data_IF_192361344343
#
_entry.id   IF_192361344343
#
_cell.length_a   1.000
_cell.length_b   1.000
_cell.length_c   1.000
_cell.angle_alpha   90.00
_cell.angle_beta   90.00
_cell.angle_gamma   90.00
#
_symmetry.space_group_name_H-M   'P 1'
#
loop_
_entity.id
_entity.type
_entity.pdbx_description
1 polymer ?
#
# COMPACT_ATOMS: atom_id res chain seq x y z
N UNK A 1 -12.04 -5.50 -10.31
CA UNK A 1 -11.08 -6.73 -9.95
C UNK A 1 -9.90 -6.41 -10.53
N UNK A 2 -8.72 -7.08 -10.24
CA UNK A 2 -7.31 -7.44 -10.77
C UNK A 2 -7.48 -8.72 -10.99
N UNK A 3 -7.00 -9.45 -12.14
CA UNK A 3 -6.63 -10.54 -12.41
C UNK A 3 -5.16 -10.80 -12.89
N UNK A 4 -4.40 -11.62 -12.23
CA UNK A 4 -2.71 -11.53 -12.77
C UNK A 4 -2.67 -13.10 -13.08
N UNK A 5 -2.03 -12.96 -14.22
CA UNK A 5 -2.31 -14.25 -14.54
C UNK A 5 -0.68 -14.51 -15.19
N UNK A 6 -0.38 -15.85 -14.41
CA UNK A 6 1.28 -16.34 -14.97
C UNK A 6 2.65 -15.44 -15.21
N UNK A 7 2.52 -14.29 -13.77
CA UNK A 7 2.97 -13.37 -14.28
C UNK A 7 4.77 -13.74 -13.39
N UNK A 8 5.44 -13.53 -14.51
CA UNK A 8 7.26 -13.61 -14.24
C UNK A 8 7.90 -12.64 -14.62
N UNK A 9 8.93 -12.09 -13.59
CA UNK A 9 9.77 -10.69 -13.64
C UNK A 9 11.06 -11.36 -13.52
N UNK A 10 11.83 -10.84 -14.13
CA UNK A 10 13.36 -10.60 -14.02
C UNK A 10 14.13 -9.78 -13.96
N UNK A 11 15.13 -9.40 -13.59
CA UNK A 11 15.82 -8.05 -13.41
C UNK A 11 17.26 -9.09 -13.59
N UNK A 12 18.33 -8.22 -14.52
CA UNK A 12 19.40 -8.60 -14.68
C UNK A 12 20.13 -10.06 -14.24
N UNK A 13 19.01 -10.98 -15.06
CA UNK A 13 19.34 -12.27 -15.34
C UNK A 13 18.47 -12.77 -14.20
N UNK A 14 18.10 -12.14 -12.97
CA UNK A 14 17.24 -12.93 -11.78
C UNK A 14 16.33 -13.23 -11.83
N UNK A 15 15.48 -14.36 -11.74
CA UNK A 15 13.96 -14.02 -11.39
C UNK A 15 13.76 -13.80 -10.24
N UNK A 16 13.05 -12.53 -9.65
CA UNK A 16 12.61 -12.09 -8.78
C UNK A 16 10.68 -12.39 -8.59
N UNK A 17 9.77 -12.82 -9.78
CA UNK A 17 8.76 -13.50 -9.16
C UNK A 17 8.17 -14.75 -11.05
N UNK A 18 8.11 -15.36 -10.24
CA UNK A 18 7.91 -17.16 -10.85
C UNK A 18 6.66 -17.33 -11.07
N UNK A 19 6.02 -17.45 -11.92
CA UNK A 19 4.28 -18.03 -12.45
C UNK A 19 3.13 -17.66 -11.04
N UNK A 20 3.05 -16.36 -11.00
CA UNK A 20 2.39 -15.59 -10.03
C UNK A 20 0.78 -15.45 -11.03
N UNK A 21 0.53 -16.36 -10.13
CA UNK A 21 -1.52 -16.15 -10.38
C UNK A 21 -1.89 -15.80 -9.31
N UNK A 22 -2.86 -14.64 -9.50
CA UNK A 22 -3.45 -14.21 -8.18
C UNK A 22 -4.93 -13.29 -8.41
N UNK A 23 -5.53 -13.36 -7.67
CA UNK A 23 -6.94 -12.20 -8.13
C UNK A 23 -6.94 -11.27 -6.61
N UNK A 24 -7.11 -9.60 -7.02
CA UNK A 24 -7.57 -9.21 -6.16
C UNK A 24 -9.02 -8.55 -6.38
N UNK A 25 -9.94 -8.98 -4.86
CA UNK A 25 -10.93 -8.65 -5.00
C UNK A 25 -11.13 -8.14 -5.01
N UNK A 26 -12.52 -6.93 -5.80
CA UNK A 26 -13.25 -5.81 -5.72
C UNK A 26 -13.48 -5.18 -4.09
N UNK A 27 -13.12 -4.12 -3.04
CA UNK A 27 -14.15 -4.18 -2.12
C UNK A 27 -13.38 -4.93 -0.73
N UNK A 28 -12.47 -5.00 -1.21
CA UNK A 28 -11.54 -6.13 -0.29
C UNK A 28 -10.31 -5.89 0.43
N UNK A 29 -9.60 -5.95 1.49
CA UNK A 29 -7.97 -5.62 1.97
C UNK A 29 -7.59 -6.64 1.51
N UNK A 30 -6.46 -7.04 0.35
CA UNK A 30 -5.35 -8.25 0.37
C UNK A 30 -3.87 -7.51 0.82
N UNK A 31 -3.89 -8.27 2.09
CA UNK A 31 -2.37 -8.29 2.42
C UNK A 31 -1.32 -9.01 1.55
N UNK A 32 -0.46 -8.67 1.47
CA UNK A 32 0.97 -9.37 0.77
C UNK A 32 1.99 -8.92 1.54
N UNK A 33 2.63 -10.06 2.02
CA UNK A 33 3.61 -10.57 3.11
C UNK A 33 4.70 -11.20 2.86
N UNK A 34 6.52 -11.54 3.04
CA UNK A 34 7.47 -12.76 2.47
C UNK A 34 8.56 -11.67 3.58
N UNK A 35 9.23 -12.57 3.19
CA UNK A 35 10.90 -12.34 3.68
C UNK A 35 11.20 -11.11 2.51
N UNK A 36 12.15 -9.93 3.15
CA UNK A 36 13.21 -9.38 2.41
C UNK A 36 13.57 -9.87 1.35
N UNK A 37 13.50 -9.58 -0.03
CA UNK A 37 13.70 -9.70 -1.39
C UNK A 37 12.45 -11.07 -1.74
N UNK A 38 11.64 -11.22 -1.17
CA UNK A 38 10.67 -11.97 -1.63
C UNK A 38 9.93 -11.93 -3.13
N UNK A 39 9.87 -10.63 -3.52
CA UNK A 39 9.40 -10.26 -4.90
C UNK A 39 7.94 -9.41 -4.58
N UNK A 40 7.71 -9.29 -3.19
CA UNK A 40 6.41 -8.13 -2.33
C UNK A 40 6.69 -7.03 -3.39
N UNK A 41 7.24 -5.60 -3.18
CA UNK A 41 7.77 -4.61 -3.87
C UNK A 41 7.40 -4.57 -5.73
N UNK A 42 7.92 -6.08 -6.00
CA UNK A 42 7.73 -5.79 -7.28
C UNK A 42 6.42 -6.07 -7.81
N UNK A 43 5.85 -7.79 -7.23
CA UNK A 43 4.33 -7.57 -7.07
C UNK A 43 3.45 -6.57 -7.36
N UNK A 44 3.50 -5.34 -6.18
CA UNK A 44 2.59 -3.86 -6.15
C UNK A 44 2.70 -3.38 -7.73
N UNK A 45 4.44 -3.44 -7.80
CA UNK A 45 4.74 -2.47 -9.06
C UNK A 45 4.22 -2.76 -10.02
N UNK A 46 4.04 -4.12 -10.46
CA UNK A 46 3.34 -4.77 -11.47
C UNK A 46 1.84 -4.78 -11.81
N UNK A 47 0.99 -4.81 -10.30
CA UNK A 47 -0.27 -4.39 -10.47
C UNK A 47 -0.25 -3.52 -10.48
N UNK A 48 0.41 -2.35 -10.17
CA UNK A 48 0.03 -1.15 -10.98
C UNK A 48 0.73 -0.65 -11.89
N UNK A 49 1.37 -1.08 -12.71
CA UNK A 49 1.94 -0.98 -14.61
C UNK A 49 2.89 -0.18 -14.08
N UNK A 50 3.64 0.62 -13.13
CA UNK A 50 4.59 0.74 -13.44
C UNK A 50 6.07 -0.01 -13.72
N UNK A 51 5.92 -1.17 -13.29
CA UNK A 51 6.96 -2.10 -14.42
C UNK A 51 6.11 -3.42 -14.80
N UNK A 52 6.96 -3.91 -16.09
CA UNK A 52 6.20 -4.77 -17.04
C UNK A 52 6.75 -5.85 -16.85
N UNK A 53 5.75 -7.19 -16.78
CA UNK A 53 5.99 -8.64 -16.71
C UNK A 53 7.52 -9.42 -17.35
N UNK A 54 8.23 -10.04 -17.61
CA UNK A 54 8.68 -10.70 -18.36
C UNK A 54 7.83 -11.54 -19.70
N UNK A 55 6.71 -12.46 -18.50
CA UNK A 55 5.56 -13.07 -19.29
C UNK A 55 4.40 -12.90 -17.98
N UNK A 56 3.24 -13.63 -19.08
CA UNK A 56 1.83 -13.55 -18.43
C UNK A 56 1.37 -12.20 -18.69
N UNK A 57 0.26 -12.05 -18.12
CA UNK A 57 -0.65 -10.84 -18.16
C UNK A 57 -1.40 -10.22 -17.14
N UNK A 58 -1.96 -9.15 -17.09
CA UNK A 58 -2.63 -8.44 -16.08
C UNK A 58 -3.80 -7.88 -16.27
N UNK A 59 -5.03 -8.07 -16.38
CA UNK A 59 -6.27 -7.59 -16.33
C UNK A 59 -6.69 -6.68 -15.02
N UNK A 60 -7.30 -5.47 -15.22
CA UNK A 60 -7.83 -4.25 -14.11
C UNK A 60 -8.96 -3.93 -14.95
N UNK A 61 -9.97 -3.40 -13.82
CA UNK A 61 -11.08 -2.96 -14.24
C UNK A 61 -11.37 -1.91 -13.20
N UNK A 62 -9.80 -0.91 -13.01
CA UNK A 62 -9.57 0.58 -12.17
C UNK A 62 -9.22 1.32 -13.31
N UNK A 63 -9.74 2.18 -13.33
CA UNK A 63 -9.19 3.39 -14.21
C UNK A 63 -7.25 3.89 -14.11
N UNK A 64 -6.55 3.70 -15.01
CA UNK A 64 -5.28 4.66 -14.74
C UNK A 64 -5.28 5.93 -14.41
N UNK A 65 -3.75 7.01 -13.83
CA UNK A 65 -3.11 5.91 -12.87
C UNK A 65 -3.68 5.69 -11.51
N UNK A 66 -3.00 4.72 -10.78
CA UNK A 66 -3.73 4.01 -9.72
C UNK A 66 -2.66 4.93 -8.51
N UNK A 67 -3.03 5.39 -7.43
CA UNK A 67 -2.34 5.98 -6.74
C UNK A 67 -1.45 4.70 -5.93
N UNK A 68 -0.23 4.77 -5.49
CA UNK A 68 0.79 4.01 -4.63
C UNK A 68 1.51 4.74 -3.84
N UNK A 69 1.90 4.54 -2.71
CA UNK A 69 2.34 5.06 -1.28
C UNK A 69 3.50 4.01 -1.60
N UNK A 70 4.69 4.70 -1.80
CA UNK A 70 6.34 3.93 -2.07
C UNK A 70 6.53 3.75 -0.98
N UNK A 71 7.64 3.10 -0.13
CA UNK A 71 8.35 2.60 0.51
C UNK A 71 9.42 4.09 0.88
N UNK A 72 9.42 4.73 -0.57
CA UNK A 72 10.69 5.57 -0.19
C UNK A 72 9.48 6.69 -1.43
N UNK A 73 9.03 7.67 -0.43
CA UNK A 73 7.60 8.45 -1.16
C UNK A 73 8.81 10.00 -1.45
N UNK A 74 8.16 10.67 -2.46
CA UNK A 74 8.40 12.10 -2.96
C UNK A 74 7.86 12.98 -2.33
N UNK A 75 8.56 14.23 -1.22
CA UNK A 75 8.65 14.59 -0.55
C UNK A 75 9.12 16.08 -1.12
N UNK A 76 8.21 17.23 -0.72
CA UNK A 76 8.63 19.29 -1.23
C UNK A 76 9.56 19.36 -0.26
N UNK A 77 11.36 20.13 -0.34
CA UNK A 77 11.52 20.92 0.57
C UNK A 77 10.54 22.19 1.16
N UNK A 78 9.09 21.79 1.43
CA UNK A 78 8.38 22.89 2.19
C UNK A 78 7.61 22.94 3.47
N UNK A 79 6.86 23.03 3.94
CA UNK A 79 6.04 22.97 5.14
C UNK A 79 5.34 21.52 5.12
N UNK A 80 4.83 20.94 6.28
CA UNK A 80 4.03 19.79 6.51
C UNK A 80 2.89 20.01 5.33
N UNK A 81 1.96 20.87 5.74
CA UNK A 81 0.53 21.41 4.72
C UNK A 81 0.91 20.93 3.43
N UNK A 82 2.01 21.52 2.75
CA UNK A 82 2.43 21.26 1.39
C UNK A 82 2.44 20.34 0.68
N UNK A 83 2.99 19.47 1.77
CA UNK A 83 3.23 17.93 1.38
C UNK A 83 2.28 17.14 1.30
N UNK A 84 1.26 17.72 2.06
CA UNK A 84 -0.05 16.87 2.67
C UNK A 84 -0.41 17.11 1.00
N UNK A 85 -0.68 18.32 0.96
CA UNK A 85 -1.61 18.59 0.02
C UNK A 85 -0.81 18.88 -1.23
N UNK A 86 -0.12 18.06 -1.27
CA UNK A 86 0.89 18.18 -2.93
C UNK A 86 -0.14 16.85 -3.94
N UNK A 87 -0.73 16.00 -3.80
CA UNK A 87 -1.22 15.38 -4.87
C UNK A 87 -3.03 16.34 -4.96
N UNK A 88 -3.48 16.36 -4.56
CA UNK A 88 -4.44 17.40 -4.31
C UNK A 88 -4.40 18.55 -5.23
N UNK A 89 -3.21 19.60 -4.78
CA UNK A 89 -2.99 20.05 -5.66
C UNK A 89 -2.38 19.79 -7.26
N UNK A 90 -1.99 19.02 -7.56
CA UNK A 90 -1.69 18.65 -8.89
C UNK A 90 -3.41 17.97 -9.49
N UNK A 91 -3.82 17.29 -8.75
CA UNK A 91 -5.30 16.78 -9.30
C UNK A 91 -6.32 17.85 -9.35
N UNK A 92 -6.16 19.22 -8.50
CA UNK A 92 -7.22 19.78 -8.35
C UNK A 92 -8.71 19.21 -7.83
N UNK A 93 -8.08 18.37 -6.73
CA UNK A 93 -9.43 17.51 -6.29
C UNK A 93 -9.81 17.89 -4.94
N UNK A 94 -10.92 17.63 -3.73
CA UNK A 94 -11.07 17.88 -2.31
C UNK A 94 -10.37 17.17 -1.98
N UNK A 95 -10.23 17.24 -0.88
CA UNK A 95 -9.32 16.80 0.40
C UNK A 95 -9.78 16.16 1.55
N UNK A 96 -9.94 14.85 1.87
CA UNK A 96 -10.53 14.36 2.97
C UNK A 96 -9.15 14.59 4.04
N UNK A 97 -9.40 15.56 5.05
CA UNK A 97 -8.67 16.00 6.01
C UNK A 97 -8.97 14.62 7.34
N UNK A 98 -9.74 13.52 7.03
CA UNK A 98 -9.69 12.75 8.22
C UNK A 98 -8.31 12.13 8.36
N UNK A 99 -7.92 11.75 7.71
CA UNK A 99 -6.32 10.94 8.11
C UNK A 99 -5.37 11.73 8.66
N UNK A 100 -5.34 13.32 8.62
CA UNK A 100 -4.55 14.25 8.84
C UNK A 100 -4.85 14.30 10.18
N UNK A 101 -6.17 14.44 10.56
CA UNK A 101 -6.63 14.87 12.09
C UNK A 101 -6.00 13.17 12.66
N UNK A 102 -6.63 12.42 12.65
CA UNK A 102 -5.77 10.85 12.90
C UNK A 102 -4.63 10.94 13.38
N UNK A 103 -3.95 11.43 12.52
CA UNK A 103 -2.61 11.37 13.30
C UNK A 103 -1.55 12.91 13.72
N UNK A 104 -3.17 13.80 14.05
CA UNK A 104 -2.83 15.41 14.82
C UNK A 104 -1.76 16.08 14.22
N UNK A 105 -1.52 16.21 12.66
CA UNK A 105 -0.90 16.58 12.26
C UNK A 105 -1.05 18.11 11.81
N UNK A 106 -2.21 18.78 12.80
CA UNK A 106 -2.78 19.93 12.59
C UNK A 106 -1.32 20.80 13.36
N UNK A 107 -0.53 20.08 14.47
CA UNK A 107 0.07 20.80 15.46
C UNK A 107 1.87 21.43 14.67
N UNK A 108 1.65 20.22 13.73
CA UNK A 108 2.76 20.67 13.02
C UNK A 108 2.33 20.96 11.63
N UNK A 109 1.78 21.70 10.89
CA UNK A 109 1.45 22.01 9.62
C UNK A 109 2.45 22.94 9.02
N UNK A 110 2.70 24.18 10.13
CA UNK A 110 3.79 24.73 9.15
C UNK A 110 5.48 24.89 9.55
N UNK A 111 5.32 23.40 9.91
CA UNK A 111 6.92 22.88 9.91
C UNK A 111 7.25 22.63 9.06
N UNK A 112 9.03 22.77 8.98
CA UNK A 112 9.56 22.14 7.65
C UNK A 112 9.65 20.84 7.58
N UNK A 113 9.38 20.25 6.49
CA UNK A 113 9.30 18.63 6.25
C UNK A 113 10.59 18.10 6.27
N UNK A 114 11.67 18.85 6.05
CA UNK A 114 12.94 18.41 6.32
C UNK A 114 13.09 18.31 7.92
N UNK A 115 12.74 19.18 8.82
CA UNK A 115 12.20 18.68 10.39
C UNK A 115 11.68 18.12 10.98
N UNK A 116 11.10 16.79 10.48
CA UNK A 116 9.91 16.27 11.01
C UNK A 116 11.01 14.85 11.33
N UNK A 117 10.40 14.02 12.48
CA UNK A 117 10.90 12.61 12.64
C UNK A 117 10.88 11.67 10.90
N UNK A 118 10.92 10.50 10.84
CA UNK A 118 10.63 9.51 9.50
C UNK A 118 9.08 9.36 10.01
N UNK A 119 8.54 9.44 11.02
CA UNK A 119 7.43 8.69 11.74
C UNK A 119 6.71 9.89 11.69
N UNK A 120 6.99 10.90 11.78
CA UNK A 120 5.41 12.33 11.38
C UNK A 120 5.70 12.13 9.56
N UNK A 121 6.94 12.11 9.08
CA UNK A 121 7.13 11.97 7.81
C UNK A 121 6.14 11.34 7.00
N UNK A 122 6.17 9.93 7.60
CA UNK A 122 5.31 8.55 7.37
C UNK A 122 3.95 8.66 7.40
N UNK A 123 3.74 9.44 8.95
CA UNK A 123 2.04 10.05 9.04
C UNK A 123 1.66 10.95 7.79
N UNK A 124 1.85 12.03 7.26
CA UNK A 124 1.92 12.48 6.48
C UNK A 124 1.79 12.29 5.17
N UNK A 125 2.82 11.20 4.79
CA UNK A 125 2.28 10.85 3.81
C UNK A 125 1.43 9.35 3.82
N UNK A 126 0.91 8.61 4.57
CA UNK A 126 -0.27 8.18 4.31
C UNK A 126 -1.66 8.90 4.26
N UNK A 127 -1.71 9.82 5.34
CA UNK A 127 -2.84 11.44 5.37
C UNK A 127 -2.42 11.58 3.84
N UNK A 128 -1.79 11.72 3.21
CA UNK A 128 -1.64 12.52 1.84
C UNK A 128 -2.20 11.45 0.69
N UNK A 129 -1.75 9.83 0.73
CA UNK A 129 -2.55 9.09 -0.24
C UNK A 129 -3.94 8.53 0.66
N UNK A 130 -3.93 8.52 1.21
CA UNK A 130 -5.54 8.11 2.16
C UNK A 130 -6.48 9.35 2.08
N UNK A 131 -6.46 10.51 1.56
CA UNK A 131 -6.98 11.87 1.49
C UNK A 131 -7.72 11.75 0.26
N UNK A 132 -7.74 10.80 -0.53
CA UNK A 132 -7.86 10.79 -1.91
C UNK A 132 -9.31 10.19 -2.18
N UNK A 133 -10.18 10.23 -2.76
CA UNK A 133 -11.35 9.15 -3.17
C UNK A 133 -11.02 8.22 -4.27
N UNK A 134 -10.70 7.27 -4.12
CA UNK A 134 -10.33 6.17 -4.98
C UNK A 134 -10.46 4.87 -4.92
N UNK A 135 -11.09 4.21 -6.05
CA UNK A 135 -11.66 2.58 -5.58
C UNK A 135 -10.24 1.60 -5.32
N UNK A 136 -8.95 1.87 -5.75
CA UNK A 136 -8.37 1.31 -5.51
C UNK A 136 -6.94 2.08 -4.57
N UNK A 137 -6.27 1.49 -3.56
CA UNK A 137 -5.80 1.94 -3.14
C UNK A 137 -4.15 0.92 -2.79
N UNK A 138 -2.43 1.48 -3.10
CA UNK A 138 -1.72 0.23 -3.14
C UNK A 138 -0.94 0.94 -2.19
N UNK A 139 -0.07 -0.03 -1.27
CA UNK A 139 0.76 0.75 0.24
C UNK A 139 1.51 0.21 -0.15
N UNK A 140 2.99 0.48 -0.36
CA UNK A 140 3.87 -0.85 0.13
C UNK A 140 4.93 -0.34 1.34
N UNK A 141 4.79 -1.16 2.48
CA UNK A 141 5.09 -1.10 3.76
C UNK A 141 4.96 0.22 4.65
N UNK A 142 3.38 0.50 4.42
CA UNK A 142 2.89 1.64 4.98
C UNK A 142 2.96 1.98 6.61
N UNK A 143 3.46 1.37 7.50
CA UNK A 143 3.60 0.89 9.08
C UNK A 143 4.87 1.43 9.01
N UNK A 144 5.92 1.38 7.85
CA UNK A 144 7.09 1.77 8.19
C UNK A 144 7.51 3.04 9.60
N UNK A 145 8.66 3.23 10.25
CA UNK A 145 7.92 4.15 11.35
C UNK A 145 7.54 4.72 11.93
N UNK A 146 6.42 3.70 12.04
CA UNK A 146 4.88 4.34 13.05
C UNK A 146 5.26 3.51 14.36
N UNK A 147 5.01 4.46 15.33
CA UNK A 147 4.89 4.63 16.83
C UNK A 147 3.71 3.59 16.74
N UNK A 148 4.01 2.33 17.88
CA UNK A 148 2.39 1.54 18.27
C UNK A 148 0.85 2.26 17.69
N UNK A 149 0.65 3.45 18.52
CA UNK A 149 -0.11 4.03 18.89
C UNK A 149 -0.82 4.59 17.20
N UNK A 150 -0.01 5.01 16.70
CA UNK A 150 -0.26 5.45 15.55
C UNK A 150 -0.14 4.33 14.21
N UNK A 151 0.22 2.83 14.54
CA UNK A 151 -0.12 1.93 13.57
C UNK A 151 -1.35 1.34 13.80
N UNK A 152 -1.66 1.12 15.23
CA UNK A 152 -2.94 0.94 15.63
C UNK A 152 -4.17 1.28 14.97
N UNK A 153 -3.97 2.95 15.02
CA UNK A 153 -5.04 3.72 14.73
C UNK A 153 -5.03 3.72 13.07
N UNK A 154 -3.90 3.62 12.10
CA UNK A 154 -4.21 3.32 10.90
C UNK A 154 -4.88 1.96 10.71
N UNK A 155 -4.52 0.76 11.42
CA UNK A 155 -5.08 -0.11 11.14
C UNK A 155 -6.87 -0.40 11.15
N UNK A 156 -6.66 -0.22 11.80
CA UNK A 156 -8.11 0.25 12.77
C UNK A 156 -9.17 1.34 11.85
N UNK A 157 -8.17 2.27 10.96
CA UNK A 157 -8.51 3.11 9.63
C UNK A 157 -9.37 1.71 8.75
N UNK A 158 -8.48 0.90 8.16
CA UNK A 158 -8.34 0.41 7.18
C UNK A 158 -9.57 -0.44 7.41
N UNK A 159 -9.98 -0.54 8.62
CA UNK A 159 -11.23 -2.07 8.85
C UNK A 159 -12.64 -1.23 8.73
N UNK A 160 -12.56 0.25 8.46
CA UNK A 160 -13.73 0.67 8.01
C UNK A 160 -14.14 1.40 6.79
N UNK A 161 -12.96 1.02 5.82
CA UNK A 161 -13.15 1.24 4.37
C UNK A 161 -13.54 0.43 3.97
N UNK A 162 -14.86 0.01 3.82
CA UNK A 162 -15.38 -1.02 3.52
C UNK A 162 -15.89 -1.38 2.28
N UNK A 163 -15.84 -0.06 0.99
CA UNK A 163 -16.17 0.44 -0.19
C UNK A 163 -14.53 0.72 -0.82
N UNK A 164 -13.89 0.21 -0.46
CA UNK A 164 -12.65 0.49 -0.92
C UNK A 164 -11.58 -0.96 -1.07
N UNK A 165 -10.96 -0.78 -2.64
CA UNK A 165 -9.97 -2.37 -2.96
C UNK A 165 -8.95 -1.75 -1.94
N UNK A 166 -7.83 -2.26 -1.78
CA UNK A 166 -6.94 -2.32 -0.61
C UNK A 166 -6.24 -3.04 -1.19
N UNK A 167 -4.58 -3.09 -1.67
CA UNK A 167 -3.26 -4.18 -1.53
C UNK A 167 -2.31 -3.40 -0.68
N UNK A 168 -1.87 -4.17 0.36
CA UNK A 168 -0.81 -3.73 1.13
C UNK A 168 0.56 -4.82 1.49
N UNK A 169 1.63 -4.03 1.12
CA UNK A 169 2.71 -5.04 1.64
C UNK A 169 2.93 -4.82 3.21
N UNK A 170 3.08 -5.85 3.85
CA UNK A 170 3.32 -5.97 5.78
C UNK A 170 4.21 -7.20 5.73
N UNK A 171 5.24 -6.33 6.51
CA UNK A 171 6.15 -7.41 7.29
C UNK A 171 5.39 -8.09 8.14
N UNK A 172 4.93 -7.38 9.13
CA UNK A 172 4.65 -8.23 10.61
C UNK A 172 2.79 -7.89 10.37
N UNK A 173 2.48 -9.18 10.61
CA UNK A 173 0.84 -9.16 11.00
C UNK A 173 0.05 -9.64 11.85
N UNK A 174 0.56 -8.98 13.14
CA UNK A 174 0.06 -8.78 14.54
C UNK A 174 -1.02 -8.39 14.27
N UNK A 175 -1.74 -7.26 13.26
CA UNK A 175 -3.22 -6.61 13.51
C UNK A 175 -3.69 -7.68 12.41
N UNK A 176 -3.60 -8.51 11.46
CA UNK A 176 -4.17 -8.58 10.54
C UNK A 176 -5.19 -9.18 10.12
N UNK A 177 -5.45 -9.27 11.43
CA UNK A 177 -6.72 -10.56 11.77
C UNK A 177 -8.02 -9.63 11.78
N UNK A 178 -7.56 -8.46 12.30
CA UNK A 178 -8.94 -7.12 12.83
C UNK A 178 -8.80 -6.62 11.45
N UNK A 179 -8.74 -6.48 10.20
CA UNK A 179 -8.45 -5.33 9.02
C UNK A 179 -8.44 -6.41 7.62
N UNK A 180 -8.23 -7.11 8.21
CA UNK A 180 -7.73 -7.87 6.25
C UNK A 180 -8.57 -9.36 5.72
N UNK A 181 -8.72 -8.89 4.39
CA UNK A 181 -10.23 -10.06 3.83
C UNK A 181 -8.87 -11.33 3.73
N UNK A 182 -8.02 -10.96 2.62
CA UNK A 182 -6.95 -12.27 2.18
C UNK A 182 -5.40 -11.83 2.60
N UNK A 183 -4.89 -12.87 2.65
CA UNK A 183 -3.36 -13.47 2.81
C UNK A 183 -2.97 -13.41 1.45
N UNK A 184 -1.76 -13.14 0.98
CA UNK A 184 -1.06 -13.44 0.18
C UNK A 184 0.91 -13.50 1.17
N UNK A 185 1.53 -14.78 0.52
CA UNK A 185 2.73 -15.12 1.47
C UNK A 185 3.10 -15.23 -0.01
N UNK A 186 4.18 -14.56 -0.10
CA UNK A 186 5.48 -14.56 -1.00
C UNK A 186 6.76 -15.14 -0.46
N UNK A 187 7.39 -16.56 -0.88
CA UNK A 187 8.78 -16.80 -0.80
C UNK A 187 9.53 -16.81 -2.12
N UNK A 188 10.59 -16.36 -2.10
CA UNK A 188 11.60 -16.72 -3.43
C UNK A 188 10.71 -16.40 -4.46
N UNK A 189 10.12 -15.02 -4.67
CA UNK A 189 9.27 -14.93 -6.10
C UNK A 189 8.00 -15.61 -6.22
N UNK A 190 7.67 -16.93 -5.52
CA UNK A 190 6.67 -17.70 -5.36
C UNK A 190 5.32 -17.37 -4.67
N UNK A 191 4.06 -17.83 -4.47
CA UNK A 191 2.77 -17.47 -3.53
C UNK A 191 3.07 -18.97 -3.32
N UNK A 192 3.23 -19.03 -2.07
CA UNK A 192 3.07 -20.18 -1.19
C UNK A 192 1.92 -20.25 -0.45
N UNK A 193 0.92 -19.09 -0.31
CA UNK A 193 -0.20 -19.14 0.21
C UNK A 193 -1.31 -18.26 -0.12
N UNK A 194 -2.46 -18.14 -1.05
CA UNK A 194 -3.33 -17.27 -1.66
C UNK A 194 -4.47 -17.34 -0.77
N UNK A 195 -5.57 -17.03 0.43
CA UNK A 195 -6.41 -17.41 0.61
C UNK A 195 -6.95 -16.44 1.77
N UNK A 196 -8.05 -16.55 2.00
CA UNK A 196 -8.74 -15.41 3.39
C UNK A 196 -7.92 -15.86 4.64
N UNK A 197 -8.29 -14.46 5.43
CA UNK A 197 -7.38 -14.53 6.61
C UNK A 197 -8.24 -15.81 7.86
N UNK A 198 -9.20 -16.15 7.40
CA UNK A 198 -10.04 -17.28 8.32
C UNK A 198 -9.36 -18.41 8.19
N UNK A 199 -9.24 -19.12 6.99
CA UNK A 199 -8.39 -19.95 6.57
C UNK A 199 -6.47 -19.73 6.77
N UNK A 200 -5.93 -19.02 6.96
CA UNK A 200 -4.67 -18.74 7.83
C UNK A 200 -4.72 -18.81 9.51
N UNK A 201 -5.87 -18.45 9.76
CA UNK A 201 -5.36 -18.80 11.44
C UNK A 201 -6.03 -19.83 11.66
N UNK A 202 -7.08 -20.98 10.84
CA UNK A 202 -7.56 -21.93 11.59
C UNK A 202 -6.21 -23.02 11.61
N UNK A 203 -4.78 -23.09 11.03
CA UNK A 203 -3.52 -23.52 10.89
C UNK A 203 -3.01 -23.12 12.24
#
# INVERSE_FOLDING_TARGET
MIKINNISYAINGKNKLSNINLNIRRNKITVITGKNGSGKSSLIKIINKIIFPSKGSIKSDYSEPIPMLFQKPISLNKSLEDNFLLLSNIKKSKVNKSYYNLFNLNKLKKRKFKNLSEGEKQKVFISRFMSFEQDLIILDEPNQNLDLESEKSFFSSLSKMKNKTIVLTLHNLTYIKDFADYLVILDSGKIIFNDTIKKFTKK
#
